data_IF_011153292838
#
_entry.id   IF_011153292838
#
_cell.length_a   1.000
_cell.length_b   1.000
_cell.length_c   1.000
_cell.angle_alpha   90.00
_cell.angle_beta   90.00
_cell.angle_gamma   90.00
#
_symmetry.space_group_name_H-M   'P 1'
#
loop_
_entity.id
_entity.type
_entity.pdbx_description
1 polymer ?
#
# COMPACT_ATOMS: atom_id res chain seq x y z
N UNK A 1 0.33 0.22 -5.61
CA UNK A 1 -0.23 1.10 -6.94
C UNK A 1 0.50 2.31 -7.11
N UNK A 2 0.50 2.37 -8.75
CA UNK A 2 0.82 3.54 -9.29
C UNK A 2 -0.01 4.52 -9.46
N UNK A 3 0.26 5.76 -8.95
CA UNK A 3 -0.95 7.14 -9.04
C UNK A 3 -0.90 6.93 -10.99
N UNK A 4 -1.75 7.30 -11.57
CA UNK A 4 -1.93 7.10 -13.08
C UNK A 4 -1.76 5.85 -13.72
N UNK A 5 -1.18 4.57 -13.10
CA UNK A 5 -1.10 3.48 -13.90
C UNK A 5 -2.39 2.46 -13.30
N UNK A 6 -3.51 2.39 -14.23
CA UNK A 6 -4.57 1.33 -13.85
C UNK A 6 -4.20 -0.14 -13.30
N UNK A 7 -4.86 -0.18 -12.36
CA UNK A 7 -5.34 -1.65 -12.30
C UNK A 7 -5.77 -2.72 -13.46
N UNK A 8 -5.40 -3.93 -14.05
CA UNK A 8 -5.93 -4.90 -14.44
C UNK A 8 -6.93 -5.46 -13.53
N UNK A 9 -8.48 -5.10 -14.48
CA UNK A 9 -9.88 -5.49 -14.27
C UNK A 9 -9.97 -6.81 -13.31
N UNK A 10 -9.05 -8.05 -14.36
CA UNK A 10 -9.07 -9.11 -13.59
C UNK A 10 -8.69 -9.37 -12.42
N UNK A 11 -8.24 -8.14 -11.27
CA UNK A 11 -8.36 -8.05 -9.95
C UNK A 11 -9.29 -8.36 -9.05
N UNK A 12 -10.53 -7.04 -9.51
CA UNK A 12 -11.66 -7.17 -9.44
C UNK A 12 -12.70 -8.39 -9.67
N UNK A 13 -12.09 -9.15 -10.12
CA UNK A 13 -12.64 -10.73 -10.58
C UNK A 13 -12.02 -11.93 -9.84
N UNK A 14 -11.17 -11.68 -9.29
CA UNK A 14 -10.41 -12.67 -8.01
C UNK A 14 -11.45 -12.82 -7.33
N UNK A 15 -11.40 -14.39 -6.67
CA UNK A 15 -11.74 -14.03 -5.01
C UNK A 15 -11.32 -12.82 -4.45
N UNK A 16 -12.30 -12.34 -3.93
CA UNK A 16 -11.82 -11.39 -2.73
C UNK A 16 -10.91 -11.35 -1.48
N UNK A 17 -11.11 -12.83 -1.15
CA UNK A 17 -10.93 -13.46 -0.09
C UNK A 17 -8.96 -13.89 0.03
N UNK A 18 -8.52 -13.44 -1.27
CA UNK A 18 -7.38 -13.74 -2.09
C UNK A 18 -6.28 -13.04 -1.99
N UNK A 19 -7.12 -11.94 -2.41
CA UNK A 19 -6.49 -10.29 -2.83
C UNK A 19 -6.33 -9.19 -1.14
N UNK A 20 -5.41 -9.18 -0.57
CA UNK A 20 -4.63 -8.27 0.22
C UNK A 20 -4.28 -7.10 -0.30
N UNK A 21 -5.06 -5.61 0.10
CA UNK A 21 -4.65 -4.83 0.20
C UNK A 21 -3.45 -4.05 1.60
N UNK A 22 -2.79 -3.47 1.43
CA UNK A 22 -1.18 -3.19 2.09
C UNK A 22 -1.34 -1.56 2.34
N UNK A 23 -1.48 -1.35 3.58
CA UNK A 23 -1.30 0.30 3.29
C UNK A 23 -0.53 0.93 5.01
N UNK A 24 -0.15 2.21 4.87
CA UNK A 24 0.55 2.49 5.55
C UNK A 24 0.82 3.72 5.69
N UNK A 25 0.63 4.31 7.02
CA UNK A 25 0.56 5.61 7.79
C UNK A 25 1.26 6.39 6.61
N UNK A 26 0.89 7.61 6.60
CA UNK A 26 0.95 8.86 4.86
C UNK A 26 1.99 9.47 5.92
N UNK A 27 2.40 9.63 7.06
CA UNK A 27 3.78 10.82 7.94
C UNK A 27 5.04 9.56 7.90
N UNK A 28 4.24 8.37 8.26
CA UNK A 28 5.33 7.33 7.92
C UNK A 28 5.81 6.92 6.70
N UNK A 29 5.61 6.80 6.04
CA UNK A 29 5.69 6.86 4.37
C UNK A 29 6.36 7.82 3.58
N UNK A 30 5.90 9.08 4.09
CA UNK A 30 6.75 10.18 3.59
C UNK A 30 8.21 10.45 4.13
N UNK A 31 8.22 10.07 5.79
CA UNK A 31 9.79 9.72 6.17
C UNK A 31 10.66 8.85 5.94
N UNK A 32 9.74 7.45 5.18
CA UNK A 32 10.55 6.52 4.87
C UNK A 32 11.26 7.10 3.03
N UNK A 33 10.14 7.84 2.28
CA UNK A 33 10.42 8.27 0.96
C UNK A 33 11.71 9.62 1.06
N UNK A 34 11.55 10.40 1.74
CA UNK A 34 12.49 11.34 2.45
C UNK A 34 14.20 10.66 2.87
N UNK A 35 13.60 9.50 3.37
CA UNK A 35 15.20 8.91 3.76
C UNK A 35 15.93 8.33 2.89
N UNK A 36 14.74 7.47 1.42
CA UNK A 36 15.69 6.91 0.73
C UNK A 36 16.01 8.21 -0.57
N UNK A 37 15.44 9.39 -0.65
CA UNK A 37 16.07 10.39 -1.17
C UNK A 37 17.18 10.60 -0.89
N UNK A 38 17.23 11.10 0.16
CA UNK A 38 18.68 11.62 0.94
C UNK A 38 19.59 10.78 0.68
N UNK A 39 19.50 9.32 0.83
CA UNK A 39 20.69 8.30 0.12
C UNK A 39 20.88 8.30 -1.76
N UNK A 40 19.95 8.84 -1.90
CA UNK A 40 20.35 9.00 -3.69
C UNK A 40 20.64 10.33 -3.88
N UNK A 41 21.43 11.16 -2.94
CA UNK A 41 21.85 12.68 -3.13
C UNK A 41 20.90 13.84 -3.80
N UNK A 42 20.01 13.22 -3.77
CA UNK A 42 18.77 14.04 -4.36
C UNK A 42 18.04 15.17 -3.15
N UNK A 43 18.48 16.39 -3.63
CA UNK A 43 18.38 17.41 -2.92
C UNK A 43 16.45 18.04 -2.42
N UNK A 44 16.16 17.83 -3.84
CA UNK A 44 15.09 18.80 -3.64
C UNK A 44 13.74 18.11 -3.48
N UNK A 45 12.47 19.10 -3.43
CA UNK A 45 11.19 18.55 -3.44
C UNK A 45 10.57 17.93 -4.61
N UNK A 46 10.70 16.43 -4.86
CA UNK A 46 10.08 15.92 -6.07
C UNK A 46 8.62 15.67 -5.55
N UNK A 47 7.62 15.08 -6.50
CA UNK A 47 6.67 15.04 -6.36
C UNK A 47 6.38 13.87 -5.18
N UNK A 48 7.52 13.02 -5.22
CA UNK A 48 7.64 11.67 -4.40
C UNK A 48 7.62 12.22 -3.05
N UNK A 49 8.32 14.06 -2.42
CA UNK A 49 8.06 14.03 -1.04
C UNK A 49 6.81 15.19 -0.62
N UNK A 50 6.32 15.57 -1.56
CA UNK A 50 4.69 16.11 -1.59
C UNK A 50 3.83 15.58 -0.69
N UNK A 51 3.32 16.27 0.31
CA UNK A 51 2.40 16.11 1.42
C UNK A 51 0.93 15.34 0.34
N UNK A 52 0.11 16.32 -0.41
CA UNK A 52 -0.80 16.78 -1.01
C UNK A 52 -1.22 15.46 -2.03
N UNK A 53 0.18 15.51 -2.76
CA UNK A 53 -0.09 14.14 -3.53
C UNK A 53 -0.03 13.35 -3.00
N UNK A 54 0.73 12.98 -1.80
CA UNK A 54 1.03 11.32 -0.69
C UNK A 54 -0.61 11.29 -0.93
N UNK A 55 -1.32 12.25 0.22
CA UNK A 55 -2.87 12.25 0.53
C UNK A 55 -3.69 11.57 -0.29
N UNK A 56 -3.52 12.26 -1.45
CA UNK A 56 -4.25 11.58 -3.29
C UNK A 56 -3.91 10.31 -3.42
N UNK A 57 -2.48 9.62 -3.25
CA UNK A 57 -2.15 8.29 -3.83
C UNK A 57 -2.59 7.57 -2.90
N UNK A 58 -2.88 7.82 -1.23
CA UNK A 58 -3.40 7.32 -0.10
C UNK A 58 -5.02 7.24 0.01
N UNK A 59 -5.43 8.16 -0.51
CA UNK A 59 -7.24 8.16 -1.01
C UNK A 59 -7.32 7.26 -1.95
N UNK A 60 -6.77 7.31 -2.87
CA UNK A 60 -6.64 6.41 -4.55
C UNK A 60 -6.65 5.07 -3.92
N UNK A 61 -5.26 4.42 -3.46
CA UNK A 61 -5.40 3.17 -2.86
C UNK A 61 -6.46 2.69 -1.91
N UNK A 62 -7.05 3.34 -0.87
CA UNK A 62 -8.21 3.28 -0.07
C UNK A 62 -9.59 2.98 -0.78
N UNK A 63 -9.88 3.86 -1.78
CA UNK A 63 -10.61 3.91 -2.92
C UNK A 63 -10.77 2.36 -3.82
N UNK A 64 -9.79 1.93 -4.09
CA UNK A 64 -9.52 0.62 -4.90
C UNK A 64 -9.44 -0.42 -3.93
N UNK A 65 -9.03 -0.50 -2.39
CA UNK A 65 -9.61 -1.57 -1.90
C UNK A 65 -10.79 -1.85 -1.37
N UNK A 66 -11.58 -0.68 -1.39
CA UNK A 66 -13.01 -0.51 -1.06
C UNK A 66 -14.03 -1.17 -2.50
N UNK A 67 -13.37 -0.70 -3.11
CA UNK A 67 -14.28 -1.08 -4.28
C UNK A 67 -14.29 -2.48 -4.56
N UNK A 68 -13.18 -3.02 -4.59
CA UNK A 68 -12.89 -4.52 -4.90
C UNK A 68 -13.54 -5.44 -3.68
N UNK A 69 -13.38 -4.50 -2.13
CA UNK A 69 -13.86 -5.62 -1.32
C UNK A 69 -12.68 -6.01 -0.72
N UNK A 70 -11.52 -5.31 -0.91
CA UNK A 70 -9.88 -6.55 -0.16
C UNK A 70 -9.67 -6.27 0.88
N UNK A 71 -9.41 -7.10 2.11
CA UNK A 71 -8.72 -7.25 3.54
C UNK A 71 -7.85 -6.10 3.20
N UNK A 72 -7.34 -5.34 4.00
CA UNK A 72 -6.54 -4.69 4.04
C UNK A 72 -6.01 -4.90 5.27
N UNK A 73 -4.39 -4.54 5.40
CA UNK A 73 -3.30 -4.78 6.46
C UNK A 73 -2.65 -3.42 6.41
N UNK A 74 -2.49 -2.74 7.48
CA UNK A 74 -1.53 -1.69 8.07
C UNK A 74 -0.22 -2.20 8.29
N UNK A 75 0.74 -2.10 7.18
CA UNK A 75 2.27 -2.32 7.11
C UNK A 75 2.94 -0.90 8.49
N UNK A 76 2.05 -0.20 9.11
CA UNK A 76 3.03 0.74 9.78
C UNK A 76 3.82 0.24 11.00
N UNK A 77 5.09 1.05 11.21
CA UNK A 77 6.09 -0.04 12.03
C UNK A 77 5.61 -1.40 11.95
N UNK A 78 5.32 -2.22 10.94
CA UNK A 78 5.23 -3.68 11.34
C UNK A 78 7.01 -3.86 10.52
N UNK A 79 7.38 -4.87 10.98
CA UNK A 79 8.52 -5.68 9.94
C UNK A 79 7.37 -6.17 9.35
N UNK A 80 8.59 -7.01 8.00
CA UNK A 80 7.96 -7.81 6.47
C UNK A 80 7.66 -9.46 7.23
N UNK A 81 8.09 -10.05 8.17
CA UNK A 81 7.88 -11.09 8.66
C UNK A 81 6.24 -11.35 9.30
N UNK A 82 6.44 -10.22 9.94
CA UNK A 82 4.59 -9.73 10.88
C UNK A 82 4.18 -9.71 9.70
N UNK A 83 4.02 -9.25 8.71
CA UNK A 83 2.88 -8.81 7.83
C UNK A 83 2.94 -9.76 6.87
N UNK A 84 4.22 -10.74 6.75
CA UNK A 84 3.46 -11.88 6.20
C UNK A 84 2.74 -13.00 7.09
N UNK A 85 3.34 -13.27 7.82
CA UNK A 85 2.78 -14.12 9.24
C UNK A 85 0.93 -13.45 8.58
N UNK A 86 0.78 -12.35 8.68
CA UNK A 86 -1.02 -11.87 8.81
C UNK A 86 -1.35 -12.49 7.48
N UNK A 87 -1.02 -12.14 6.40
CA UNK A 87 -0.95 -12.60 5.43
C UNK A 87 -1.14 -14.09 5.18
N UNK A 88 -0.50 -14.70 5.63
CA UNK A 88 -0.50 -15.89 5.47
C UNK A 88 -1.92 -16.62 6.24
N UNK A 89 -2.06 -16.06 7.33
CA UNK A 89 -3.32 -16.10 8.32
C UNK A 89 -4.20 -16.25 7.73
N UNK A 90 -4.72 -14.84 7.33
CA UNK A 90 -5.68 -14.12 6.65
C UNK A 90 -5.90 -15.46 4.62
N UNK A 91 -4.83 -15.08 4.26
CA UNK A 91 -5.01 -16.54 3.08
C UNK A 91 -5.55 -18.16 3.63
N UNK A 92 -4.57 -18.23 4.61
CA UNK A 92 -4.85 -19.76 5.14
C UNK A 92 -5.98 -20.23 5.96
N UNK A 93 -6.54 -19.47 6.55
CA UNK A 93 -8.28 -19.41 7.33
C UNK A 93 -9.29 -19.44 5.75
N UNK A 94 -8.98 -19.22 4.84
CA UNK A 94 -9.96 -19.57 3.68
C UNK A 94 -9.69 -21.11 2.84
N UNK A 95 -8.83 -21.73 3.25
CA UNK A 95 -8.12 -23.37 3.02
C UNK A 95 -9.13 -24.28 3.70
N UNK A 96 -9.61 -24.21 5.16
CA UNK A 96 -10.30 -25.08 5.44
C UNK A 96 -12.19 -24.52 5.61
#
# INVERSE_FOLDING_TARGET
>A
MIPGVPLPEELYRLDTSRVIGLTIDPDRLMMIRRQRMGRIGVSERTDYTDPSRLDEEMLAARKVFRSGGFSVINMTDRTIESGADEIIKRVGRISE
#
